data_IF_539910490310
#
_entry.id   IF_539910490310
#
_cell.length_a   1.000
_cell.length_b   1.000
_cell.length_c   1.000
_cell.angle_alpha   90.00
_cell.angle_beta   90.00
_cell.angle_gamma   90.00
#
_symmetry.space_group_name_H-M   'P 1'
#
loop_
_entity.id
_entity.type
_entity.pdbx_description
1 polymer ?
#
# COMPACT_ATOMS: atom_id res chain seq x y z
N UNK A 1 -3.19 51.05 3.40
CA UNK A 1 -3.69 49.68 2.95
C UNK A 1 -3.77 48.72 4.16
N UNK A 2 -4.95 48.18 4.68
CA UNK A 2 -4.89 47.88 5.93
C UNK A 2 -4.47 46.12 5.68
N UNK A 3 -3.80 45.34 6.54
CA UNK A 3 -2.81 44.44 6.24
C UNK A 3 -4.30 43.62 7.23
N UNK A 4 -5.24 42.70 6.61
CA UNK A 4 -6.04 42.31 7.61
C UNK A 4 -5.75 40.63 7.85
N UNK A 5 -4.76 40.76 9.27
CA UNK A 5 -4.47 39.46 9.41
C UNK A 5 -5.98 38.70 9.73
N UNK A 6 -5.83 37.56 8.83
CA UNK A 6 -6.83 36.81 9.02
C UNK A 6 -6.17 35.82 10.45
N UNK A 7 -7.12 36.51 11.45
CA UNK A 7 -7.44 35.43 12.86
C UNK A 7 -8.01 34.26 12.36
N UNK A 8 -7.03 32.84 12.55
CA UNK A 8 -7.79 31.80 12.18
C UNK A 8 -8.83 31.75 13.60
N UNK A 9 -10.08 31.65 12.92
CA UNK A 9 -11.22 31.44 13.84
C UNK A 9 -11.39 30.54 15.04
N UNK A 10 -10.43 31.02 16.32
CA UNK A 10 -10.13 30.48 17.77
C UNK A 10 -11.82 29.30 17.79
N UNK A 11 -11.52 28.12 17.74
CA UNK A 11 -12.90 27.35 18.51
C UNK A 11 -13.03 27.78 19.46
N UNK A 12 -14.27 28.36 19.96
CA UNK A 12 -14.66 28.45 21.13
C UNK A 12 -14.77 26.84 21.93
N UNK A 13 -14.36 27.35 23.18
CA UNK A 13 -14.67 25.79 24.14
C UNK A 13 -15.80 25.99 24.65
N UNK A 14 -16.33 24.85 25.56
CA UNK A 14 -17.50 24.58 25.93
C UNK A 14 -17.27 24.79 27.29
N UNK A 15 -18.33 25.64 27.88
CA UNK A 15 -17.71 25.49 29.76
C UNK A 15 -18.53 24.10 30.05
N UNK A 16 -17.98 23.33 31.06
CA UNK A 16 -18.36 22.02 32.04
C UNK A 16 -17.80 22.20 32.68
N UNK A 17 -18.51 21.53 33.77
CA UNK A 17 -18.22 20.92 35.10
C UNK A 17 -16.98 19.80 35.35
N UNK A 18 -16.87 20.02 36.74
CA UNK A 18 -15.45 18.91 36.45
C UNK A 18 -16.36 17.63 36.86
N UNK A 19 -17.57 17.51 36.83
CA UNK A 19 -18.15 16.15 36.96
C UNK A 19 -18.53 15.58 35.80
N UNK A 20 -18.24 16.63 34.33
CA UNK A 20 -18.25 16.00 33.49
C UNK A 20 -16.95 15.88 32.19
N UNK A 21 -15.81 15.75 32.94
CA UNK A 21 -14.66 15.60 32.69
C UNK A 21 -14.85 14.50 31.76
N UNK A 22 -15.18 13.18 32.50
CA UNK A 22 -14.86 11.94 32.01
C UNK A 22 -15.98 11.73 30.62
N UNK A 23 -17.28 12.22 30.58
CA UNK A 23 -18.36 12.02 29.86
C UNK A 23 -17.21 12.90 28.37
N UNK A 24 -16.90 13.98 28.16
CA UNK A 24 -16.02 15.15 27.57
C UNK A 24 -15.14 14.29 26.99
N UNK A 25 -14.20 13.93 27.29
CA UNK A 25 -13.21 12.99 27.44
C UNK A 25 -13.64 11.66 26.63
N UNK A 26 -14.34 11.26 27.20
CA UNK A 26 -15.17 10.07 25.92
C UNK A 26 -15.96 10.77 24.52
N UNK A 27 -16.00 11.74 24.73
CA UNK A 27 -16.82 12.24 23.37
C UNK A 27 -15.68 12.34 22.59
N UNK A 28 -14.91 13.20 23.14
CA UNK A 28 -13.64 13.47 22.24
C UNK A 28 -12.81 12.40 21.54
N UNK A 29 -12.42 11.59 22.25
CA UNK A 29 -11.59 10.08 21.70
C UNK A 29 -13.01 9.75 20.71
N UNK A 30 -14.27 9.90 20.84
CA UNK A 30 -15.16 9.15 19.71
C UNK A 30 -14.85 10.09 18.55
N UNK A 31 -15.22 11.32 18.51
CA UNK A 31 -14.91 12.37 17.76
C UNK A 31 -13.41 12.17 16.46
N UNK A 32 -12.47 11.58 17.70
CA UNK A 32 -11.30 11.99 17.22
C UNK A 32 -10.97 10.55 16.22
N UNK A 33 -12.08 8.99 16.78
CA UNK A 33 -11.85 8.26 15.76
C UNK A 33 -13.00 8.27 14.63
N UNK A 34 -14.06 8.90 14.69
CA UNK A 34 -14.77 9.43 13.38
C UNK A 34 -14.04 10.69 12.56
N UNK A 35 -12.38 11.13 13.03
CA UNK A 35 -11.68 11.84 11.73
C UNK A 35 -12.08 13.36 12.29
N UNK A 36 -13.29 13.63 12.83
CA UNK A 36 -13.77 15.06 13.70
C UNK A 36 -13.00 15.83 14.65
N UNK A 37 -12.10 16.32 13.51
CA UNK A 37 -10.39 16.51 14.97
C UNK A 37 -10.68 17.38 15.36
N UNK A 38 -11.38 18.81 14.70
CA UNK A 38 -11.81 19.94 15.24
C UNK A 38 -12.76 20.20 16.41
N UNK A 39 -13.60 18.91 16.50
CA UNK A 39 -14.44 18.84 17.82
C UNK A 39 -13.33 18.02 18.66
N UNK A 40 -13.05 17.18 18.46
CA UNK A 40 -12.11 16.71 19.50
C UNK A 40 -11.20 17.38 20.14
N UNK A 41 -10.71 18.17 19.19
CA UNK A 41 -9.69 19.19 19.95
C UNK A 41 -10.49 20.31 21.13
N UNK A 42 -11.79 20.63 20.03
CA UNK A 42 -12.76 21.53 21.00
C UNK A 42 -13.00 20.91 22.27
N UNK A 43 -13.35 19.42 22.66
CA UNK A 43 -13.87 18.73 24.02
C UNK A 43 -12.65 18.36 24.72
N UNK A 44 -11.20 18.17 24.27
CA UNK A 44 -10.31 17.86 25.18
C UNK A 44 -9.66 19.57 25.55
N UNK A 45 -9.60 20.48 24.61
CA UNK A 45 -9.56 21.82 25.04
C UNK A 45 -10.85 22.40 26.60
N UNK A 46 -12.00 21.95 26.56
CA UNK A 46 -12.51 22.49 26.95
C UNK A 46 -12.18 21.76 28.33
N UNK A 47 -11.73 20.77 28.74
CA UNK A 47 -11.56 20.06 29.99
C UNK A 47 -9.81 20.23 30.37
N UNK A 48 -9.09 21.06 29.34
CA UNK A 48 -7.81 21.29 29.66
C UNK A 48 -8.26 22.96 30.57
N UNK A 49 -9.22 23.78 30.37
CA UNK A 49 -9.37 24.84 30.72
C UNK A 49 -9.88 24.73 32.07
N UNK A 50 -10.66 23.20 32.38
CA UNK A 50 -10.68 23.41 34.42
C UNK A 50 -9.74 22.74 34.78
N UNK A 51 -9.40 21.50 34.19
CA UNK A 51 -8.55 20.63 34.64
C UNK A 51 -6.63 20.86 34.32
N UNK A 52 -6.24 21.46 34.09
CA UNK A 52 -4.94 21.58 33.43
C UNK A 52 -3.83 20.53 33.78
N UNK A 53 -3.95 20.02 34.49
CA UNK A 53 -3.44 18.77 34.84
C UNK A 53 -3.96 17.59 34.99
N UNK A 54 -4.99 17.49 34.01
CA UNK A 54 -5.25 16.13 33.66
C UNK A 54 -4.12 15.45 32.27
N UNK A 55 -3.37 14.76 32.69
CA UNK A 55 -2.58 14.17 31.81
C UNK A 55 -2.91 13.53 30.78
N UNK A 56 -4.05 12.35 31.11
CA UNK A 56 -5.03 12.36 29.66
C UNK A 56 -4.95 12.66 28.35
N UNK A 57 -5.69 13.60 29.23
CA UNK A 57 -6.44 14.88 28.01
C UNK A 57 -5.25 15.65 27.74
N UNK A 58 -4.56 15.89 28.17
CA UNK A 58 -3.15 16.56 27.42
C UNK A 58 -2.50 15.68 26.26
N UNK A 59 -2.46 14.19 26.60
CA UNK A 59 -1.94 13.23 25.43
C UNK A 59 -2.87 12.93 24.58
N UNK A 60 -4.76 13.14 24.72
CA UNK A 60 -5.58 13.26 23.57
C UNK A 60 -5.75 14.18 23.01
N UNK A 61 -5.34 15.65 23.39
CA UNK A 61 -5.26 16.62 22.65
C UNK A 61 -4.06 16.90 21.79
N UNK A 62 -2.60 16.65 22.38
CA UNK A 62 -1.79 16.77 21.42
C UNK A 62 -1.86 15.43 19.91
N UNK A 63 -2.60 14.11 20.23
CA UNK A 63 -2.87 13.12 19.30
C UNK A 63 -3.97 13.97 18.14
N UNK A 64 -4.97 14.78 19.02
CA UNK A 64 -5.77 15.66 18.16
C UNK A 64 -5.11 16.66 17.19
N UNK A 65 -4.56 17.27 17.78
CA UNK A 65 -3.61 18.78 16.61
C UNK A 65 -2.60 18.24 16.32
N UNK A 66 -2.64 17.20 16.14
CA UNK A 66 -1.09 16.19 15.33
C UNK A 66 -2.27 15.54 14.07
N UNK A 67 -3.62 15.10 14.19
CA UNK A 67 -3.99 14.55 13.53
C UNK A 67 -4.86 15.68 12.84
N UNK A 68 -4.81 17.00 13.01
CA UNK A 68 -5.75 18.15 12.52
C UNK A 68 -4.49 18.89 11.81
N UNK A 69 -2.85 19.09 12.01
CA UNK A 69 -2.26 19.60 11.28
C UNK A 69 -2.08 18.47 10.01
N UNK A 70 -1.77 17.16 10.43
CA UNK A 70 -1.79 16.39 9.45
C UNK A 70 -2.95 16.04 8.31
N UNK A 71 -3.19 17.01 7.16
CA UNK A 71 -4.53 16.98 6.35
C UNK A 71 -4.87 15.39 6.12
N UNK A 72 -6.08 15.48 6.66
CA UNK A 72 -6.58 13.91 6.04
C UNK A 72 -6.24 13.71 4.57
N UNK A 73 -4.43 13.06 5.05
CA UNK A 73 -5.06 12.38 3.49
C UNK A 73 -6.22 12.06 2.84
N UNK A 74 -7.56 12.56 1.90
CA UNK A 74 -7.93 11.55 1.52
C UNK A 74 -7.25 10.26 0.65
N UNK A 75 -7.50 9.12 0.43
CA UNK A 75 -6.69 8.44 -0.29
C UNK A 75 -6.64 9.06 -1.53
N UNK A 76 -5.68 10.28 -2.04
CA UNK A 76 -4.59 10.31 -2.38
C UNK A 76 -4.26 8.88 -2.58
N UNK A 77 -4.43 8.26 -3.30
CA UNK A 77 -3.47 6.49 -3.64
C UNK A 77 -1.67 7.73 -3.31
N UNK A 78 -1.67 6.90 -2.12
CA UNK A 78 -0.26 7.11 -1.85
C UNK A 78 0.91 6.70 -3.32
N UNK A 79 1.28 7.72 -4.15
CA UNK A 79 1.52 7.67 -5.30
C UNK A 79 2.90 6.73 -5.11
N UNK A 80 2.57 5.29 -5.47
CA UNK A 80 2.96 4.41 -5.24
C UNK A 80 4.52 4.91 -4.88
N UNK A 81 5.67 4.14 -4.33
CA UNK A 81 6.93 4.86 -4.47
C UNK A 81 7.51 4.11 -5.88
N UNK A 82 7.57 4.41 -6.31
CA UNK A 82 8.25 3.42 -7.96
C UNK A 82 8.85 2.54 -7.25
N UNK A 83 8.26 1.53 -7.97
CA UNK A 83 9.07 -0.20 -7.53
C UNK A 83 10.67 0.27 -8.64
N UNK A 84 11.62 -0.22 -8.26
CA UNK A 84 12.68 -0.75 -8.54
C UNK A 84 12.62 -1.40 -9.69
N UNK A 85 13.57 -1.55 -11.01
CA UNK A 85 13.72 -2.36 -12.15
C UNK A 85 13.86 -3.79 -11.28
N UNK A 86 14.24 -4.84 -11.79
CA UNK A 86 14.44 -5.85 -11.18
C UNK A 86 15.79 -6.24 -11.92
N UNK A 87 15.99 -5.63 -13.14
CA UNK A 87 17.03 -5.49 -13.57
C UNK A 87 18.37 -4.32 -12.90
N UNK A 88 17.79 -3.04 -12.39
CA UNK A 88 18.37 -2.17 -11.95
C UNK A 88 18.40 -2.87 -10.44
N UNK A 89 17.56 -3.94 -9.80
CA UNK A 89 18.29 -4.74 -8.44
C UNK A 89 19.17 -5.27 -8.60
N UNK A 90 19.60 -6.21 -9.83
CA UNK A 90 20.24 -7.04 -9.92
C UNK A 90 21.63 -5.96 -10.48
N UNK A 91 21.68 -4.88 -10.84
CA UNK A 91 23.09 -4.00 -11.17
C UNK A 91 22.99 -4.66 -12.89
N UNK A 92 22.69 -4.65 -13.18
CA UNK A 92 22.63 -5.31 -14.97
C UNK A 92 22.43 -3.94 -15.42
N UNK A 93 21.75 -3.05 -15.21
CA UNK A 93 21.57 -1.67 -15.36
C UNK A 93 21.65 -0.58 -13.82
N UNK A 94 22.27 0.80 -14.45
CA UNK A 94 22.53 1.71 -13.88
C UNK A 94 21.48 2.35 -12.78
N UNK A 95 19.87 2.39 -14.02
CA UNK A 95 19.21 2.98 -13.28
C UNK A 95 17.79 2.90 -14.31
N UNK A 96 16.71 2.19 -13.89
CA UNK A 96 15.63 1.97 -14.08
C UNK A 96 14.45 1.56 -12.85
N UNK A 97 13.03 2.80 -13.26
CA UNK A 97 12.02 1.86 -12.25
C UNK A 97 11.18 1.10 -13.07
N UNK A 98 10.83 0.10 -12.59
CA UNK A 98 9.10 -0.70 -12.83
C UNK A 98 7.70 -0.17 -13.34
N UNK A 99 7.56 0.11 -14.55
CA UNK A 99 6.26 0.78 -14.95
C UNK A 99 4.98 -0.63 -14.97
N UNK A 100 5.38 -1.81 -15.03
CA UNK A 100 4.41 -2.99 -15.21
C UNK A 100 4.22 -3.68 -13.95
N UNK A 101 4.56 -3.07 -12.98
CA UNK A 101 3.71 -3.52 -11.49
C UNK A 101 4.53 -5.41 -11.98
N UNK A 102 6.05 -5.18 -12.22
CA UNK A 102 6.76 -6.63 -12.30
C UNK A 102 6.11 -7.55 -13.13
N UNK A 103 5.41 -7.13 -13.79
CA UNK A 103 4.81 -8.28 -15.23
C UNK A 103 6.31 -8.15 -15.84
N UNK A 104 7.50 -8.35 -15.95
CA UNK A 104 8.13 -9.22 -16.87
C UNK A 104 8.08 -9.63 -18.17
N UNK A 105 7.39 -10.35 -17.91
CA UNK A 105 6.99 -11.31 -19.15
C UNK A 105 6.16 -10.74 -20.62
N UNK A 106 5.79 -9.31 -19.96
CA UNK A 106 4.89 -8.84 -21.07
C UNK A 106 5.66 -7.58 -21.19
N UNK A 107 6.91 -7.12 -20.29
CA UNK A 107 7.93 -6.35 -20.53
C UNK A 107 8.82 -6.13 -21.69
N UNK A 108 8.91 -5.12 -22.50
CA UNK A 108 9.63 -5.02 -23.76
C UNK A 108 11.06 -5.06 -23.26
N UNK A 109 11.39 -4.35 -22.63
CA UNK A 109 12.75 -4.15 -22.00
C UNK A 109 13.10 -5.44 -21.07
N UNK A 110 12.58 -6.48 -20.78
CA UNK A 110 13.05 -7.45 -19.76
C UNK A 110 13.06 -8.62 -20.95
N UNK A 111 12.08 -8.36 -22.12
CA UNK A 111 12.61 -9.06 -23.56
C UNK A 111 13.68 -8.60 -24.09
N UNK A 112 14.02 -7.69 -24.17
CA UNK A 112 15.55 -7.03 -24.97
C UNK A 112 16.85 -7.51 -24.01
N UNK A 113 16.68 -7.66 -22.57
CA UNK A 113 17.85 -8.02 -21.68
C UNK A 113 17.84 -9.98 -21.64
N UNK A 114 17.03 -10.21 -22.17
CA UNK A 114 16.90 -11.87 -22.24
C UNK A 114 17.12 -11.89 -23.79
N UNK A 115 17.03 -11.63 -25.10
CA UNK A 115 17.72 -11.47 -26.09
C UNK A 115 19.04 -11.37 -26.28
N UNK A 116 19.47 -10.44 -25.34
CA UNK A 116 21.11 -10.06 -24.95
C UNK A 116 21.97 -11.30 -24.44
N UNK A 117 21.19 -11.68 -23.22
CA UNK A 117 22.20 -12.29 -22.49
C UNK A 117 21.59 -13.91 -23.29
N UNK A 118 21.01 -14.43 -24.25
CA UNK A 118 21.35 -15.51 -25.14
C UNK A 118 22.30 -15.14 -26.41
N UNK A 119 22.36 -13.95 -26.60
CA UNK A 119 23.10 -13.70 -27.71
C UNK A 119 24.61 -13.39 -27.07
N UNK A 120 24.99 -13.67 -26.26
CA UNK A 120 26.21 -13.88 -25.53
C UNK A 120 26.94 -12.49 -24.91
N UNK A 121 25.96 -11.55 -24.85
CA UNK A 121 26.72 -9.93 -24.01
C UNK A 121 27.10 -9.94 -22.63
N UNK A 122 28.37 -10.29 -22.77
CA UNK A 122 29.33 -10.12 -21.48
C UNK A 122 28.92 -9.52 -20.28
N UNK A 123 28.10 -8.56 -20.66
CA UNK A 123 28.20 -7.72 -19.19
C UNK A 123 27.11 -7.99 -18.43
N UNK A 124 25.94 -8.25 -18.99
CA UNK A 124 24.30 -9.28 -18.86
C UNK A 124 24.91 -10.20 -18.20
N UNK A 125 25.79 -11.25 -19.00
CA UNK A 125 25.77 -12.64 -18.13
C UNK A 125 27.27 -12.52 -16.79
N UNK A 126 27.82 -11.41 -17.02
CA UNK A 126 28.39 -11.30 -15.49
C UNK A 126 27.34 -10.97 -14.53
N UNK A 127 26.89 -9.69 -14.51
CA UNK A 127 25.88 -9.62 -13.53
C UNK A 127 25.10 -10.49 -13.10
N UNK A 128 24.34 -10.97 -13.77
CA UNK A 128 23.27 -12.50 -13.75
C UNK A 128 24.30 -13.35 -12.81
N UNK A 129 25.81 -13.42 -13.43
CA UNK A 129 26.60 -14.49 -12.26
C UNK A 129 26.74 -14.32 -11.10
N UNK A 130 26.93 -12.31 -10.91
CA UNK A 130 27.17 -12.25 -9.80
C UNK A 130 25.51 -12.00 -8.55
N UNK A 131 24.69 -12.12 -9.40
CA UNK A 131 23.19 -12.07 -8.78
C UNK A 131 22.91 -13.37 -7.96
N UNK A 132 23.92 -15.14 -9.09
CA UNK A 132 23.56 -15.98 -8.45
C UNK A 132 24.68 -16.01 -7.60
N UNK A 133 25.61 -15.08 -7.11
CA UNK A 133 26.75 -15.53 -5.99
C UNK A 133 26.35 -15.00 -4.44
N UNK A 134 25.23 -13.85 -5.10
CA UNK A 134 24.54 -13.21 -3.76
C UNK A 134 24.30 -14.03 -2.88
N UNK A 135 23.55 -13.84 -1.58
CA UNK A 135 23.57 -14.76 -0.19
C UNK A 135 21.96 -14.95 -0.62
N UNK A 136 21.51 -15.89 -0.51
CA UNK A 136 20.04 -16.52 -0.35
C UNK A 136 18.86 -15.23 -0.37
N UNK A 137 19.10 -14.14 0.54
CA UNK A 137 18.17 -13.06 1.29
C UNK A 137 18.68 -12.17 0.34
N UNK A 138 19.33 -12.08 -0.55
CA UNK A 138 19.03 -10.67 -1.37
C UNK A 138 19.12 -11.42 -2.77
N UNK A 139 18.24 -12.14 -3.30
CA UNK A 139 18.13 -13.00 -4.28
C UNK A 139 16.60 -12.85 -4.37
N UNK A 140 16.24 -12.15 -4.82
CA UNK A 140 14.90 -11.68 -4.75
C UNK A 140 14.02 -12.42 -5.99
N UNK A 141 12.65 -13.05 -5.97
CA UNK A 141 11.84 -13.39 -6.73
C UNK A 141 10.70 -12.16 -6.94
N UNK A 142 10.50 -11.83 -8.24
CA UNK A 142 9.47 -11.12 -9.00
C UNK A 142 8.13 -11.33 -7.84
N UNK A 143 7.84 -12.59 -7.78
CA UNK A 143 6.22 -12.36 -7.10
C UNK A 143 6.12 -12.32 -5.73
N UNK A 144 7.61 -12.13 -4.82
CA UNK A 144 7.71 -11.43 -3.78
C UNK A 144 7.87 -10.57 -3.61
N UNK A 145 8.13 -9.64 -5.20
CA UNK A 145 8.38 -8.00 -5.13
C UNK A 145 7.12 -7.67 -5.84
N UNK A 146 6.26 -8.61 -5.95
CA UNK A 146 4.88 -7.71 -6.35
C UNK A 146 4.04 -8.05 -5.33
N UNK A 147 4.52 -8.93 -4.32
CA UNK A 147 3.33 -9.19 -3.16
C UNK A 147 2.20 -10.14 -3.43
N UNK A 148 2.45 -10.96 -3.90
CA UNK A 148 1.98 -12.33 -4.46
C UNK A 148 1.70 -12.74 -3.85
N UNK A 149 3.36 -13.53 -3.19
CA UNK A 149 3.68 -14.25 -1.82
C UNK A 149 4.71 -13.40 -0.72
N UNK A 150 4.34 -14.11 0.27
CA UNK A 150 5.18 -13.32 0.97
C UNK A 150 6.43 -13.49 1.19
N UNK A 151 7.06 -14.57 0.73
CA UNK A 151 8.70 -14.75 0.50
C UNK A 151 8.80 -15.97 -0.33
N UNK A 152 9.80 -15.72 -1.23
CA UNK A 152 10.31 -16.54 -1.97
C UNK A 152 11.51 -16.10 -2.56
N UNK A 153 12.74 -17.20 -2.77
CA UNK A 153 14.18 -16.47 -3.23
C UNK A 153 14.05 -16.97 -4.79
N UNK A 154 14.23 -16.49 -5.58
CA UNK A 154 14.61 -16.54 -6.60
C UNK A 154 16.18 -17.79 -7.21
N UNK A 155 15.46 -18.86 -8.08
CA UNK A 155 16.24 -20.14 -8.27
C UNK A 155 16.70 -19.43 -9.99
N UNK A 156 16.08 -19.51 -10.38
CA UNK A 156 16.09 -19.27 -12.35
C UNK A 156 16.66 -17.71 -12.20
N UNK A 157 17.41 -16.98 -11.96
CA UNK A 157 17.83 -15.28 -11.97
C UNK A 157 17.27 -14.59 -12.95
N UNK A 158 15.80 -15.13 -12.34
CA UNK A 158 14.48 -13.63 -13.56
C UNK A 158 14.59 -14.16 -14.51
N UNK A 159 14.57 -15.56 -14.89
CA UNK A 159 14.02 -16.23 -16.32
C UNK A 159 12.99 -16.55 -15.45
N UNK A 160 11.78 -16.03 -15.80
CA UNK A 160 10.48 -16.69 -15.53
C UNK A 160 9.75 -17.70 -16.28
N UNK A 161 10.15 -17.28 -17.67
CA UNK A 161 9.26 -18.03 -18.33
C UNK A 161 9.98 -19.41 -18.74
N UNK A 162 11.05 -20.03 -18.24
CA UNK A 162 11.40 -21.73 -17.99
C UNK A 162 11.40 -21.92 -16.19
N UNK A 163 10.90 -21.12 -15.45
CA UNK A 163 10.68 -21.07 -13.97
C UNK A 163 9.32 -22.50 -13.56
N UNK A 164 9.72 -23.32 -12.86
CA UNK A 164 8.49 -23.69 -12.84
C UNK A 164 7.77 -23.28 -11.46
N UNK A 165 7.95 -22.46 -10.75
CA UNK A 165 6.79 -21.54 -10.02
C UNK A 165 6.20 -20.53 -11.03
N UNK A 166 6.85 -20.67 -12.07
CA UNK A 166 5.92 -19.36 -12.72
C UNK A 166 4.70 -20.23 -13.30
N UNK A 167 5.34 -21.32 -13.76
CA UNK A 167 4.19 -22.01 -14.72
C UNK A 167 2.62 -22.51 -13.36
N UNK A 168 3.48 -23.10 -12.63
CA UNK A 168 2.45 -23.73 -11.23
C UNK A 168 1.23 -22.54 -11.19
N UNK A 169 2.10 -20.95 -10.94
CA UNK A 169 1.07 -19.81 -10.70
C UNK A 169 -0.06 -19.79 -11.74
N UNK A 170 0.87 -19.98 -12.93
CA UNK A 170 -0.70 -19.77 -13.89
C UNK A 170 -0.88 -20.83 -14.36
N UNK A 171 -0.62 -21.75 -13.87
CA UNK A 171 -2.19 -22.89 -14.28
C UNK A 171 -2.82 -22.87 -13.08
N UNK A 172 -2.40 -22.37 -11.96
CA UNK A 172 -3.46 -22.23 -10.51
C UNK A 172 -4.50 -21.01 -11.22
N UNK A 173 -4.22 -20.09 -11.79
CA UNK A 173 -4.71 -18.52 -12.63
C UNK A 173 -5.33 -19.55 -13.33
N UNK A 174 -5.68 -20.04 -14.13
CA UNK A 174 -5.86 -21.21 -15.67
C UNK A 174 -7.22 -21.75 -15.16
N UNK A 175 -6.86 -22.48 -13.64
CA UNK A 175 -7.67 -23.26 -13.12
C UNK A 175 -8.84 -22.51 -12.83
N UNK A 176 -8.80 -21.25 -11.80
CA UNK A 176 -9.44 -20.67 -11.38
C UNK A 176 -10.42 -19.74 -12.10
N UNK A 177 -9.45 -19.32 -13.43
CA UNK A 177 -10.69 -19.26 -14.43
C UNK A 177 -11.81 -19.86 -15.03
N UNK A 178 -11.25 -21.09 -15.58
CA UNK A 178 -11.64 -22.12 -16.06
C UNK A 178 -13.47 -22.37 -14.57
N UNK A 179 -12.73 -22.76 -13.48
CA UNK A 179 -14.29 -22.67 -12.84
C UNK A 179 -14.99 -21.47 -12.65
N UNK A 180 -14.28 -20.44 -12.91
CA UNK A 180 -15.43 -19.17 -12.92
C UNK A 180 -16.37 -19.29 -13.87
N UNK A 181 -15.91 -19.64 -15.21
CA UNK A 181 -16.78 -19.87 -16.29
C UNK A 181 -17.93 -20.69 -16.09
N UNK A 182 -17.23 -21.79 -15.61
CA UNK A 182 -18.16 -22.71 -15.35
C UNK A 182 -19.26 -22.35 -14.48
N UNK A 183 -18.83 -21.68 -13.65
CA UNK A 183 -19.95 -21.40 -12.66
C UNK A 183 -21.08 -20.46 -13.44
N UNK A 184 -20.16 -19.50 -14.30
CA UNK A 184 -21.23 -18.63 -14.65
C UNK A 184 -22.27 -19.19 -15.48
N UNK A 185 -21.85 -20.46 -16.20
CA UNK A 185 -22.52 -20.76 -17.53
C UNK A 185 -23.36 -21.59 -17.07
N UNK A 186 -23.35 -22.40 -15.59
CA UNK A 186 -24.41 -23.47 -14.89
C UNK A 186 -25.19 -22.14 -14.37
N UNK A 187 -25.21 -20.73 -13.32
CA UNK A 187 -25.53 -19.80 -13.03
C UNK A 187 -26.72 -19.52 -14.46
N UNK A 188 -26.30 -19.21 -15.30
CA UNK A 188 -27.08 -19.04 -16.99
C UNK A 188 -28.18 -20.07 -16.91
N UNK A 189 -27.47 -21.44 -17.01
CA UNK A 189 -28.61 -22.65 -17.41
C UNK A 189 -29.77 -22.28 -16.26
N UNK A 190 -29.18 -22.47 -14.90
CA UNK A 190 -30.41 -22.52 -13.88
C UNK A 190 -31.36 -21.28 -14.28
N UNK A 191 -30.75 -20.22 -14.80
CA UNK A 191 -31.78 -19.29 -15.32
C UNK A 191 -32.69 -19.27 -16.20
N UNK A 192 -32.16 -20.11 -16.95
CA UNK A 192 -33.00 -20.43 -17.93
C UNK A 192 -33.67 -21.33 -17.42
N UNK A 193 -33.47 -22.28 -16.82
CA UNK A 193 -34.46 -23.34 -16.34
C UNK A 193 -35.28 -22.88 -15.64
N UNK A 194 -35.29 -21.79 -14.61
CA UNK A 194 -36.63 -21.28 -13.97
C UNK A 194 -37.56 -20.28 -14.52
N UNK A 195 -37.04 -19.77 -16.34
CA UNK A 195 -37.67 -18.51 -16.78
C UNK A 195 -38.63 -19.63 -17.74
N UNK A 196 -38.25 -20.68 -17.98
CA UNK A 196 -38.82 -21.45 -19.33
C UNK A 196 -39.19 -23.04 -19.07
N UNK A 197 -39.39 -23.26 -17.29
CA UNK A 197 -39.90 -24.17 -17.15
C UNK A 197 -40.72 -24.31 -15.95
#
# INVERSE_FOLDING_TARGET
MKLATKKAKVDEFITITPREIPAYLKRGKAHLAAGQRREAIRDFGSILEIAQGNMETRVWMQKAKQALARPKEAPLAEAAKPNDCVYMMMKVVDYRLCTSDYNCLGCEFDREMQERAEAGDAEIIEALERFKSLPGGQRFCRYSLKGNVSFRLCSRLIECTTCEFNQMIEDVFQQQLVQRQEALRSKEQGWWWNYWG
#
